data_IF_134372112020
#
_entry.id   IF_134372112020
#
_cell.length_a   1.000
_cell.length_b   1.000
_cell.length_c   1.000
_cell.angle_alpha   90.00
_cell.angle_beta   90.00
_cell.angle_gamma   90.00
#
_symmetry.space_group_name_H-M   'P 1'
#
loop_
_entity.id
_entity.type
_entity.pdbx_description
1 polymer ?
#
# COMPACT_ATOMS: atom_id res chain seq x y z
N UNK A 1 -75.42 -18.04 -28.06
CA UNK A 1 -74.63 -17.92 -28.80
C UNK A 1 -72.88 -18.40 -28.67
N UNK A 2 -73.47 -19.33 -30.00
CA UNK A 2 -72.16 -20.57 -29.52
C UNK A 2 -71.11 -21.28 -29.01
N UNK A 3 -71.35 -22.31 -28.19
CA UNK A 3 -70.61 -23.19 -28.39
C UNK A 3 -69.59 -23.82 -29.45
N UNK A 4 -68.60 -24.11 -29.38
CA UNK A 4 -67.98 -25.12 -30.13
C UNK A 4 -66.72 -26.09 -29.27
N UNK A 5 -66.53 -26.71 -28.93
CA UNK A 5 -64.98 -28.24 -28.76
C UNK A 5 -65.23 -28.81 -30.20
N UNK A 6 -64.08 -29.44 -30.15
CA UNK A 6 -63.24 -30.59 -30.60
C UNK A 6 -62.30 -30.37 -31.00
N UNK A 7 -60.66 -30.78 -30.09
CA UNK A 7 -60.14 -32.57 -30.17
C UNK A 7 -59.56 -33.25 -31.19
N UNK A 8 -58.77 -33.75 -31.23
CA UNK A 8 -57.86 -35.16 -31.53
C UNK A 8 -56.85 -34.75 -32.24
N UNK A 9 -55.27 -34.69 -32.33
CA UNK A 9 -54.88 -35.74 -32.62
C UNK A 9 -54.68 -36.27 -33.85
N UNK A 10 -53.44 -36.53 -33.96
CA UNK A 10 -51.74 -37.50 -34.45
C UNK A 10 -50.68 -37.82 -34.68
N UNK A 11 -49.65 -38.10 -34.93
CA UNK A 11 -48.89 -39.02 -35.86
C UNK A 11 -48.13 -38.10 -37.07
N UNK A 12 -46.90 -38.73 -37.79
CA UNK A 12 -46.03 -39.57 -37.52
C UNK A 12 -44.47 -39.21 -38.44
N UNK A 13 -43.26 -39.51 -38.28
CA UNK A 13 -42.53 -40.25 -39.04
C UNK A 13 -41.79 -39.18 -40.04
N UNK A 14 -40.04 -39.19 -40.40
CA UNK A 14 -39.38 -40.25 -40.38
C UNK A 14 -38.29 -40.03 -41.23
N UNK A 15 -36.97 -40.50 -40.30
CA UNK A 15 -35.83 -40.51 -41.23
C UNK A 15 -34.47 -39.04 -41.43
N UNK A 16 -33.34 -39.54 -40.88
CA UNK A 16 -32.17 -39.10 -41.27
C UNK A 16 -31.91 -39.35 -42.38
N UNK A 17 -30.55 -38.36 -42.92
CA UNK A 17 -29.65 -38.92 -43.13
C UNK A 17 -27.87 -38.57 -42.64
N UNK A 18 -26.95 -39.01 -43.10
CA UNK A 18 -25.64 -39.12 -42.37
C UNK A 18 -24.74 -37.83 -42.73
N UNK A 19 -24.00 -37.27 -42.56
CA UNK A 19 -22.87 -36.71 -42.98
C UNK A 19 -21.80 -36.42 -42.06
N UNK A 20 -20.63 -37.46 -42.48
CA UNK A 20 -19.39 -37.13 -41.39
C UNK A 20 -18.38 -36.04 -41.92
N UNK A 21 -17.36 -36.37 -40.98
CA UNK A 21 -16.06 -35.50 -40.69
C UNK A 21 -15.73 -33.88 -39.83
N UNK A 22 -14.41 -34.37 -39.48
CA UNK A 22 -13.50 -34.92 -38.84
C UNK A 22 -13.24 -34.20 -37.53
N UNK A 23 -12.67 -35.21 -36.40
CA UNK A 23 -12.22 -34.61 -35.35
C UNK A 23 -10.16 -34.14 -35.82
N UNK A 24 -10.60 -32.95 -35.05
CA UNK A 24 -8.77 -32.85 -35.21
C UNK A 24 -8.12 -32.52 -33.63
N UNK A 25 -7.93 -33.69 -33.81
CA UNK A 25 -6.76 -33.86 -31.90
C UNK A 25 -5.45 -32.59 -32.24
N UNK A 26 -5.67 -31.81 -31.63
CA UNK A 26 -4.52 -31.38 -31.47
C UNK A 26 -3.86 -31.96 -30.64
N UNK A 27 -2.22 -32.49 -30.66
CA UNK A 27 -1.31 -32.81 -29.86
C UNK A 27 -1.23 -31.93 -28.47
N UNK A 28 -1.16 -32.34 -27.82
CA UNK A 28 -0.59 -31.86 -26.66
C UNK A 28 0.59 -32.06 -26.42
N UNK A 29 1.84 -30.62 -26.46
CA UNK A 29 2.82 -30.85 -26.22
C UNK A 29 3.12 -30.96 -24.86
N UNK A 30 4.15 -31.17 -23.94
CA UNK A 30 4.46 -31.77 -22.59
C UNK A 30 5.03 -30.83 -22.38
N UNK A 31 4.82 -29.12 -21.53
CA UNK A 31 5.54 -28.76 -20.85
C UNK A 31 6.39 -29.16 -19.70
N UNK A 32 7.74 -29.03 -20.41
CA UNK A 32 9.03 -29.17 -19.10
C UNK A 32 9.09 -28.51 -17.80
N UNK A 33 9.10 -29.01 -16.67
CA UNK A 33 8.62 -28.21 -15.57
C UNK A 33 10.44 -27.83 -15.28
N UNK A 34 10.25 -26.59 -15.35
CA UNK A 34 11.44 -26.18 -15.30
C UNK A 34 11.74 -26.05 -13.41
N UNK A 35 12.77 -26.56 -13.27
CA UNK A 35 13.26 -26.38 -11.85
C UNK A 35 13.28 -25.57 -10.92
N UNK A 36 12.22 -24.78 -9.89
CA UNK A 36 11.98 -23.79 -9.00
C UNK A 36 13.39 -23.72 -8.90
N UNK A 37 14.75 -22.62 -9.11
CA UNK A 37 15.96 -22.32 -8.26
C UNK A 37 15.14 -21.43 -7.00
N UNK A 38 15.11 -22.00 -5.81
CA UNK A 38 15.11 -21.05 -4.59
C UNK A 38 15.90 -20.45 -4.17
N UNK A 39 16.16 -18.98 -4.64
CA UNK A 39 16.93 -18.42 -3.94
C UNK A 39 17.19 -18.57 -2.41
N UNK A 40 18.34 -18.61 -1.80
CA UNK A 40 17.74 -18.34 -0.49
C UNK A 40 17.83 -16.57 0.13
N UNK A 41 16.70 -16.52 0.29
CA UNK A 41 16.25 -15.26 1.06
C UNK A 41 16.74 -15.50 2.66
N UNK A 42 17.82 -14.66 3.13
CA UNK A 42 18.42 -14.95 4.26
C UNK A 42 19.72 -13.85 4.30
N UNK A 43 19.61 -13.11 4.09
CA UNK A 43 20.46 -11.47 4.29
C UNK A 43 19.68 -10.83 5.29
N UNK A 44 20.43 -10.72 6.69
CA UNK A 44 20.27 -9.66 8.15
C UNK A 44 20.69 -8.55 7.19
N UNK A 45 19.91 -7.47 6.45
CA UNK A 45 20.63 -6.51 6.28
C UNK A 45 20.36 -5.39 7.24
N UNK A 46 21.53 -5.39 7.46
CA UNK A 46 21.97 -4.45 8.90
C UNK A 46 21.32 -3.05 8.87
N UNK A 47 20.82 -2.17 9.58
CA UNK A 47 20.49 -1.24 9.58
C UNK A 47 21.49 -0.45 9.59
N UNK A 48 21.48 0.39 8.67
CA UNK A 48 22.80 1.40 8.12
C UNK A 48 22.37 2.62 9.57
N UNK A 49 23.87 2.84 9.83
CA UNK A 49 23.52 3.99 10.90
C UNK A 49 23.14 5.58 9.92
N UNK A 50 22.72 6.53 10.57
CA UNK A 50 22.77 7.71 10.51
C UNK A 50 23.73 8.19 9.61
N UNK A 51 23.43 9.23 8.58
CA UNK A 51 24.96 9.31 8.40
C UNK A 51 25.39 10.78 9.31
N UNK A 52 26.67 10.52 9.51
CA UNK A 52 27.18 11.89 10.16
C UNK A 52 27.09 13.36 10.11
N UNK A 53 26.78 13.74 8.81
CA UNK A 53 26.04 15.28 8.19
C UNK A 53 24.76 15.43 9.63
N UNK A 54 24.12 14.41 9.34
CA UNK A 54 22.82 14.34 9.79
C UNK A 54 22.75 15.07 11.40
N UNK A 55 23.03 13.39 11.93
CA UNK A 55 23.41 14.12 13.42
C UNK A 55 24.58 15.26 14.21
N UNK A 56 25.19 15.73 12.99
CA UNK A 56 25.97 17.06 13.34
C UNK A 56 24.33 18.47 13.26
N UNK A 57 23.91 18.21 12.61
CA UNK A 57 22.99 19.25 12.10
C UNK A 57 21.67 18.90 13.21
N UNK A 58 21.23 18.25 13.48
CA UNK A 58 20.42 17.77 14.92
C UNK A 58 21.20 18.24 16.12
N UNK A 59 22.55 17.86 16.51
CA UNK A 59 23.29 18.81 17.70
C UNK A 59 23.11 19.97 17.35
N UNK A 60 22.70 20.79 16.36
CA UNK A 60 22.84 22.68 16.41
C UNK A 60 21.35 22.95 16.47
N UNK A 61 20.32 22.10 16.23
CA UNK A 61 19.37 22.52 16.50
C UNK A 61 19.15 23.67 17.59
N UNK A 62 17.82 24.52 17.40
CA UNK A 62 17.59 25.60 18.77
C UNK A 62 16.83 23.95 19.87
N UNK A 63 16.88 24.66 21.08
CA UNK A 63 16.58 23.86 22.16
C UNK A 63 14.98 23.70 22.01
N UNK A 64 14.26 24.55 21.29
CA UNK A 64 12.63 24.18 21.39
C UNK A 64 12.40 23.42 20.20
N UNK A 65 13.22 23.28 19.42
CA UNK A 65 12.76 22.32 18.13
C UNK A 65 13.46 20.91 18.25
N UNK A 66 14.32 21.16 19.16
CA UNK A 66 14.91 20.34 19.98
C UNK A 66 13.72 19.00 21.03
N UNK A 67 13.20 19.86 21.41
CA UNK A 67 12.33 19.28 22.96
C UNK A 67 10.65 18.73 21.94
N UNK A 68 10.56 19.61 20.30
CA UNK A 68 9.67 19.16 19.81
C UNK A 68 9.76 17.91 18.84
N UNK A 69 11.06 17.83 18.71
CA UNK A 69 11.72 16.27 18.00
C UNK A 69 11.97 15.26 18.84
N UNK A 70 12.37 15.57 20.39
CA UNK A 70 12.27 14.64 21.36
C UNK A 70 10.94 14.09 21.83
N UNK A 71 9.78 15.00 22.08
CA UNK A 71 8.35 14.45 22.23
C UNK A 71 7.88 13.89 20.97
N UNK A 72 7.94 13.82 19.84
CA UNK A 72 7.51 13.43 18.65
C UNK A 72 7.95 12.01 18.13
N UNK A 73 9.93 12.19 18.96
CA UNK A 73 10.14 10.69 18.70
C UNK A 73 9.78 9.49 19.97
N UNK A 74 9.68 10.24 20.81
CA UNK A 74 8.65 9.80 22.24
C UNK A 74 7.05 8.74 21.39
N UNK A 75 6.58 9.50 20.93
CA UNK A 75 4.92 8.74 19.90
C UNK A 75 5.72 7.57 19.33
N UNK A 76 6.90 7.90 18.59
CA UNK A 76 7.09 7.22 17.03
C UNK A 76 7.52 5.55 18.66
N UNK A 77 8.07 6.18 19.55
CA UNK A 77 8.90 4.84 20.68
C UNK A 77 7.47 4.25 21.07
N UNK A 78 6.63 4.84 21.29
CA UNK A 78 4.99 4.26 22.06
C UNK A 78 4.30 3.23 20.80
N UNK A 79 4.89 3.66 19.71
CA UNK A 79 3.99 3.14 18.80
C UNK A 79 5.12 1.35 18.37
N UNK A 80 5.90 1.01 19.10
CA UNK A 80 6.42 -0.17 19.14
C UNK A 80 8.05 0.03 18.07
N UNK A 81 8.25 0.74 18.14
CA UNK A 81 9.70 1.48 17.13
C UNK A 81 10.93 1.51 18.53
N UNK A 82 12.10 1.21 18.44
CA UNK A 82 13.52 1.45 18.97
C UNK A 82 13.56 2.83 18.89
N UNK A 83 14.67 3.41 19.94
CA UNK A 83 14.70 4.24 19.73
C UNK A 83 15.62 4.64 18.85
N UNK A 84 16.93 4.21 18.26
CA UNK A 84 17.02 4.27 16.77
C UNK A 84 16.58 4.26 15.90
N UNK A 85 15.13 3.36 15.57
CA UNK A 85 14.43 3.17 14.26
C UNK A 85 13.45 4.79 14.65
N UNK A 86 13.14 4.54 15.59
CA UNK A 86 12.61 5.91 15.59
C UNK A 86 13.14 7.14 15.57
N UNK A 87 14.66 7.39 16.28
CA UNK A 87 14.97 8.68 15.37
C UNK A 87 15.01 8.48 13.75
N UNK A 88 15.92 7.24 12.95
CA UNK A 88 15.92 7.12 11.75
C UNK A 88 14.52 7.39 11.20
N UNK A 89 13.06 7.25 11.86
CA UNK A 89 11.66 7.05 11.39
C UNK A 89 11.86 8.71 11.21
N UNK A 90 11.84 9.54 12.18
CA UNK A 90 11.35 11.19 11.76
C UNK A 90 12.63 11.60 10.87
N UNK A 91 14.31 11.11 10.53
CA UNK A 91 15.39 11.98 10.09
C UNK A 91 14.53 11.50 8.34
N UNK A 92 13.86 10.33 8.24
CA UNK A 92 13.81 10.02 6.41
C UNK A 92 12.38 11.17 6.71
N UNK A 93 10.81 10.86 7.53
CA UNK A 93 9.99 11.82 7.45
C UNK A 93 9.82 13.20 7.55
N UNK A 94 10.55 13.57 7.97
CA UNK A 94 10.69 14.96 7.99
C UNK A 94 11.83 15.56 6.84
N UNK A 95 12.21 14.65 5.85
CA UNK A 95 13.46 15.05 4.98
C UNK A 95 14.99 15.89 5.73
N UNK A 96 15.20 15.34 6.51
CA UNK A 96 16.55 15.31 7.31
C UNK A 96 17.49 14.69 6.45
N UNK A 97 17.09 13.33 6.16
CA UNK A 97 17.69 12.14 5.49
C UNK A 97 17.86 12.38 3.75
N UNK A 98 18.01 11.14 2.52
CA UNK A 98 18.06 11.50 1.55
C UNK A 98 16.60 11.96 1.10
N UNK A 99 16.62 12.51 0.10
CA UNK A 99 15.36 13.35 -0.98
C UNK A 99 14.53 12.40 -1.83
N UNK A 100 14.75 10.97 -1.29
CA UNK A 100 14.13 10.06 -2.91
C UNK A 100 12.39 10.10 -2.51
N UNK A 101 11.98 10.30 -1.46
CA UNK A 101 10.78 10.07 -1.58
C UNK A 101 10.15 11.91 -1.96
N UNK A 102 10.84 12.70 -1.01
CA UNK A 102 9.99 14.13 -0.93
C UNK A 102 10.35 14.64 -2.33
N UNK A 103 11.77 14.30 -3.08
CA UNK A 103 12.29 15.17 -4.08
C UNK A 103 12.13 16.91 -3.75
N UNK A 104 13.06 17.22 -2.61
CA UNK A 104 13.26 17.97 -2.22
C UNK A 104 11.80 19.24 -2.05
N UNK A 105 10.68 18.51 -1.81
CA UNK A 105 9.53 19.23 -1.19
C UNK A 105 9.22 19.21 -0.07
N UNK A 106 10.12 18.57 0.91
CA UNK A 106 10.11 18.64 2.54
C UNK A 106 11.61 18.69 2.97
N UNK A 107 12.24 19.52 3.57
CA UNK A 107 13.72 19.65 3.70
C UNK A 107 14.76 20.23 4.99
N UNK A 108 14.52 19.25 5.91
CA UNK A 108 15.03 19.37 7.73
C UNK A 108 13.94 20.49 8.10
N UNK A 109 12.73 19.70 8.20
CA UNK A 109 11.50 20.53 8.55
C UNK A 109 11.62 19.80 10.10
N UNK A 110 11.17 20.62 11.54
CA UNK A 110 10.94 20.46 12.74
C UNK A 110 9.53 19.66 12.40
N UNK A 111 9.59 18.49 13.29
CA UNK A 111 7.67 17.70 13.37
C UNK A 111 7.38 18.45 14.58
N UNK A 112 5.88 19.08 14.25
CA UNK A 112 5.32 19.27 14.91
C UNK A 112 4.58 18.24 15.37
N UNK A 113 4.50 18.57 16.89
CA UNK A 113 3.73 17.49 17.58
C UNK A 113 2.07 17.08 17.40
N UNK A 114 1.61 17.90 17.72
CA UNK A 114 0.55 18.05 17.42
C UNK A 114 -0.77 17.47 15.75
N UNK A 115 0.30 17.59 14.81
CA UNK A 115 0.46 17.40 13.52
C UNK A 115 0.88 15.66 13.52
N UNK A 116 1.58 15.08 14.12
CA UNK A 116 2.25 13.97 14.13
C UNK A 116 1.15 13.40 15.07
N UNK A 117 0.69 13.63 16.01
CA UNK A 117 -0.68 13.18 16.99
C UNK A 117 -1.50 13.13 15.94
N UNK A 118 -2.15 14.03 15.32
CA UNK A 118 -3.22 13.97 14.25
C UNK A 118 -3.20 12.84 13.35
N UNK A 119 -1.90 12.67 12.30
CA UNK A 119 -1.82 11.88 11.96
C UNK A 119 -1.38 10.48 12.25
N UNK A 120 -0.84 9.71 13.51
CA UNK A 120 -1.34 8.69 14.06
C UNK A 120 -2.71 8.14 14.27
N UNK A 121 -3.33 9.21 15.15
CA UNK A 121 -4.58 9.29 15.52
C UNK A 121 -5.79 8.99 14.00
N UNK A 122 -5.62 9.18 12.85
CA UNK A 122 -5.90 9.34 11.69
C UNK A 122 -5.61 7.74 11.27
N UNK A 123 -4.20 6.92 11.16
CA UNK A 123 -4.23 5.56 11.19
C UNK A 123 -5.20 4.68 12.08
N UNK A 124 -4.83 5.02 12.94
CA UNK A 124 -6.09 4.05 14.06
C UNK A 124 -7.38 4.66 13.24
N UNK A 125 -8.17 5.72 12.78
CA UNK A 125 -9.49 6.08 12.57
C UNK A 125 -9.87 4.99 11.19
N UNK A 126 -8.58 4.81 10.63
CA UNK A 126 -8.82 3.91 9.23
C UNK A 126 -8.55 2.25 9.46
N UNK A 127 -8.51 2.08 10.76
CA UNK A 127 -8.89 0.58 11.39
C UNK A 127 -6.99 -0.16 11.51
N UNK A 128 -6.02 0.73 11.51
CA UNK A 128 -4.70 0.22 11.85
C UNK A 128 -4.57 0.32 12.97
N UNK A 129 -4.56 -0.64 13.76
CA UNK A 129 -4.23 -1.08 15.62
C UNK A 129 -2.98 -0.13 15.75
N UNK A 130 -3.04 0.99 16.81
CA UNK A 130 -1.75 1.65 16.84
C UNK A 130 -0.65 1.11 17.34
N UNK A 131 -0.80 0.04 18.26
CA UNK A 131 0.38 -0.86 18.71
C UNK A 131 1.00 -1.93 17.37
N UNK A 132 0.77 -1.53 15.93
CA UNK A 132 0.96 -1.83 14.51
C UNK A 132 1.22 -1.23 13.61
N UNK A 133 1.20 0.02 14.01
CA UNK A 133 1.29 0.69 12.79
C UNK A 133 2.57 1.36 12.53
N UNK A 134 3.64 0.99 13.73
CA UNK A 134 5.31 0.82 13.78
C UNK A 134 5.43 -0.14 12.91
N UNK A 135 5.34 -1.60 13.42
CA UNK A 135 5.87 -2.20 12.59
C UNK A 135 4.76 -2.68 11.13
N UNK A 136 3.97 -2.23 10.57
CA UNK A 136 3.56 -2.65 9.49
C UNK A 136 3.51 -1.69 8.43
N UNK A 137 3.86 -0.03 8.66
CA UNK A 137 3.89 1.50 8.13
C UNK A 137 5.09 1.81 8.41
N UNK A 138 5.43 2.18 9.49
CA UNK A 138 6.40 3.07 9.82
C UNK A 138 7.97 2.49 9.49
N UNK A 139 8.20 0.81 9.49
CA UNK A 139 9.09 0.30 9.70
C UNK A 139 9.59 0.00 7.87
N UNK A 140 8.32 0.21 7.64
CA UNK A 140 8.66 0.19 5.75
C UNK A 140 8.26 1.69 4.99
N UNK A 141 7.94 2.43 5.32
CA UNK A 141 7.31 4.01 4.80
C UNK A 141 7.16 4.41 6.18
N UNK A 142 8.60 5.16 6.36
CA UNK A 142 8.59 6.51 7.63
C UNK A 142 7.81 7.22 7.16
N UNK A 143 7.59 7.76 6.12
CA UNK A 143 7.17 9.28 5.46
C UNK A 143 5.73 9.51 5.14
N UNK A 144 5.28 8.54 5.74
CA UNK A 144 3.87 8.33 6.02
C UNK A 144 3.78 9.48 6.96
N UNK A 145 4.26 9.42 8.01
CA UNK A 145 4.20 10.75 9.50
C UNK A 145 4.43 12.07 8.82
N UNK A 146 5.40 12.17 7.75
CA UNK A 146 5.63 13.53 7.32
C UNK A 146 4.29 13.75 5.99
N UNK A 147 3.33 13.06 6.12
CA UNK A 147 2.35 13.05 4.78
C UNK A 147 1.26 14.10 5.36
N UNK A 148 0.36 15.01 4.89
CA UNK A 148 -0.86 15.89 5.29
C UNK A 148 -1.58 14.77 5.59
N UNK A 149 -2.53 15.20 6.60
CA UNK A 149 -3.91 14.26 6.75
C UNK A 149 -4.92 14.37 5.87
N UNK A 150 -5.06 15.76 5.22
CA UNK A 150 -5.89 15.34 3.83
C UNK A 150 -5.27 14.25 2.36
N UNK A 151 -3.62 14.44 2.60
CA UNK A 151 -3.46 13.48 1.36
C UNK A 151 -3.68 12.16 1.91
N UNK A 152 -3.36 11.74 2.96
CA UNK A 152 -3.64 10.49 3.78
C UNK A 152 -5.57 10.05 3.48
N UNK A 153 -6.34 11.03 3.44
CA UNK A 153 -7.50 10.93 3.57
C UNK A 153 -8.07 10.53 2.12
N UNK A 154 -7.70 11.43 1.01
CA UNK A 154 -7.67 11.64 -0.07
C UNK A 154 -7.33 10.02 -0.66
N UNK A 155 -6.29 9.55 -0.03
CA UNK A 155 -5.52 8.31 -0.88
C UNK A 155 -6.42 6.97 -0.48
N UNK A 156 -6.76 7.14 1.20
CA UNK A 156 -7.71 6.29 1.80
C UNK A 156 -9.34 6.59 1.07
N UNK A 157 -9.80 7.39 0.33
CA UNK A 157 -10.80 7.55 -0.59
C UNK A 157 -10.78 6.89 -2.04
N UNK A 158 -9.75 7.21 -2.59
CA UNK A 158 -9.14 6.29 -3.85
C UNK A 158 -9.43 4.98 -3.48
N UNK A 159 -8.30 3.92 -2.62
CA UNK A 159 -8.25 2.91 -2.12
C UNK A 159 -10.02 2.12 -2.31
N UNK A 160 -10.97 3.17 -1.45
CA UNK A 160 -12.26 2.86 -1.17
C UNK A 160 -12.81 2.79 -2.38
N UNK A 161 -12.93 3.44 -3.34
CA UNK A 161 -13.51 3.71 -4.80
C UNK A 161 -13.08 2.42 -5.58
N UNK A 162 -11.81 2.32 -5.74
CA UNK A 162 -10.93 1.93 -6.97
C UNK A 162 -11.00 0.16 -6.97
N UNK A 163 -10.24 0.06 -5.42
CA UNK A 163 -9.85 -1.45 -5.04
C UNK A 163 -11.36 -2.02 -4.24
N UNK A 164 -12.66 -1.07 -4.14
CA UNK A 164 -13.88 -1.26 -3.03
C UNK A 164 -13.55 -1.90 -2.08
N UNK A 165 -12.27 -1.80 -1.12
CA UNK A 165 -11.60 -2.03 0.40
C UNK A 165 -12.17 -0.92 0.96
N UNK A 166 -13.02 -1.13 2.34
CA UNK A 166 -13.71 -0.12 3.09
C UNK A 166 -12.85 -0.03 3.97
N UNK A 167 -12.42 1.11 4.88
CA UNK A 167 -11.40 1.66 5.97
C UNK A 167 -12.57 0.61 7.09
N UNK A 168 -11.29 0.17 8.34
CA UNK A 168 -12.03 -0.62 9.42
C UNK A 168 -11.85 -1.96 8.95
N UNK A 169 -11.68 -2.38 7.89
CA UNK A 169 -12.02 -4.08 7.79
C UNK A 169 -10.18 -4.57 7.87
N UNK A 170 -10.71 -6.20 8.03
CA UNK A 170 -9.40 -6.69 7.81
C UNK A 170 -8.46 -6.80 6.65
N UNK A 171 -9.28 -6.78 5.64
CA UNK A 171 -9.00 -6.70 4.13
C UNK A 171 -8.42 -5.77 3.75
N UNK A 172 -8.60 -4.24 4.12
CA UNK A 172 -7.90 -3.22 4.29
C UNK A 172 -6.77 -3.12 5.01
N UNK A 173 -6.63 -3.35 6.27
CA UNK A 173 -5.80 -3.45 7.15
C UNK A 173 -4.40 -4.31 6.41
N UNK A 174 -4.55 -5.65 6.15
CA UNK A 174 -3.95 -6.53 5.56
C UNK A 174 -3.12 -5.78 3.86
N UNK A 175 -4.06 -4.67 2.79
CA UNK A 175 -3.56 -4.35 2.34
C UNK A 175 -2.72 -3.16 2.13
N UNK A 176 -2.44 -2.39 3.59
CA UNK A 176 -2.15 -1.23 3.97
C UNK A 176 -0.49 -2.30 4.15
N UNK A 177 -0.58 -3.20 5.54
CA UNK A 177 0.50 -3.98 5.67
C UNK A 177 1.09 -4.18 4.79
N UNK A 178 0.81 -4.65 3.35
CA UNK A 178 1.58 -5.31 2.63
C UNK A 178 2.16 -4.31 1.81
N UNK A 179 1.79 -3.10 1.23
CA UNK A 179 1.89 -1.67 0.70
C UNK A 179 1.35 -0.46 1.26
N UNK A 180 2.44 -0.15 1.99
CA UNK A 180 1.80 1.21 3.15
C UNK A 180 2.31 1.94 2.28
N UNK A 181 2.85 2.21 1.09
CA UNK A 181 3.43 3.70 0.20
C UNK A 181 2.01 3.73 -0.46
N UNK A 182 1.00 3.16 -0.33
CA UNK A 182 -0.47 3.74 -1.14
C UNK A 182 -1.10 5.21 -0.57
N UNK A 183 -0.75 4.86 0.71
CA UNK A 183 -1.16 5.95 1.74
C UNK A 183 -0.65 7.64 1.28
N UNK A 184 0.93 7.15 1.21
CA UNK A 184 1.66 8.81 0.65
C UNK A 184 2.07 8.68 -0.89
N UNK A 185 1.07 8.20 -1.51
CA UNK A 185 1.33 7.92 -2.86
C UNK A 185 0.81 9.69 -3.29
N UNK A 186 1.12 10.32 -4.60
CA UNK A 186 -0.03 11.67 -5.23
C UNK A 186 -0.84 10.99 -5.71
N UNK A 187 -2.13 11.86 -5.71
CA UNK A 187 -3.34 10.74 -6.80
C UNK A 187 -3.39 11.92 -7.85
N UNK A 188 -2.38 12.55 -8.07
CA UNK A 188 -2.49 13.54 -9.84
C UNK A 188 -2.13 12.48 -10.89
N UNK A 189 -1.13 11.00 -10.48
CA UNK A 189 -0.20 10.48 -11.47
C UNK A 189 -1.23 9.09 -11.27
N UNK A 190 -2.69 8.72 -10.88
CA UNK A 190 -3.08 7.53 -11.06
C UNK A 190 -3.39 7.28 -12.51
N UNK A 191 -3.00 6.34 -13.16
CA UNK A 191 -3.46 5.26 -14.25
C UNK A 191 -2.15 5.80 -15.53
N UNK A 192 -1.80 7.23 -15.43
CA UNK A 192 -1.01 7.25 -17.11
C UNK A 192 0.86 7.78 -16.59
N UNK A 193 1.11 7.52 -15.62
CA UNK A 193 3.00 8.04 -15.16
C UNK A 193 3.35 6.70 -15.51
N UNK A 194 4.73 7.37 -15.79
CA UNK A 194 5.77 6.21 -15.95
C UNK A 194 6.27 5.27 -14.81
N UNK A 195 6.14 6.12 -13.58
CA UNK A 195 6.08 4.99 -12.02
C UNK A 195 7.88 5.56 -11.73
N UNK A 196 8.27 6.75 -12.62
CA UNK A 196 9.50 7.01 -11.87
C UNK A 196 9.76 7.76 -10.35
N UNK A 197 8.66 8.50 -10.04
CA UNK A 197 8.23 8.76 -8.45
C UNK A 197 8.34 8.06 -7.80
N UNK A 198 8.40 7.70 -6.22
CA UNK A 198 8.69 7.27 -4.94
C UNK A 198 7.19 7.23 -4.23
N UNK A 199 6.52 8.41 -5.16
CA UNK A 199 4.90 8.74 -4.30
C UNK A 199 3.99 8.34 -5.48
N UNK A 200 4.15 7.31 -6.50
CA UNK A 200 3.37 7.13 -7.88
C UNK A 200 2.67 5.69 -7.34
N UNK A 201 1.25 5.63 -7.52
CA UNK A 201 0.44 4.54 -7.55
C UNK A 201 0.97 3.33 -8.84
N UNK A 202 1.34 3.34 -9.75
CA UNK A 202 2.19 2.68 -10.99
C UNK A 202 3.34 1.38 -10.00
N UNK A 203 3.23 2.20 -8.96
CA UNK A 203 4.57 1.06 -7.87
C UNK A 203 3.82 -0.06 -6.73
N UNK A 204 2.55 0.07 -6.74
CA UNK A 204 1.77 -0.37 -5.78
C UNK A 204 1.43 -1.87 -5.98
#
# INVERSE_FOLDING_TARGET
>A
MSAFTVSASALTGVRAPSGAAPSRRSAATPLRLGAIRQSPRGGTVQPRALPAGVLEKLAKMPQDDMASWESCKMLVVDLGLDDEAAEKCLVKAFGWGAQNYWRQSKVEEVPDVDQVEARIAYLVEIGIPEDQIGEKVLSKVSEILGCDTELLAANVAHIEKNYFMKRNTKSFTNYIARVPQVLGNNIDCVGDCAGDCKRCWARC
#
